data_IF_736848712618
#
_entry.id   IF_736848712618
#
_cell.length_a   1.000
_cell.length_b   1.000
_cell.length_c   1.000
_cell.angle_alpha   90.00
_cell.angle_beta   90.00
_cell.angle_gamma   90.00
#
_symmetry.space_group_name_H-M   'P 1'
#
loop_
_entity.id
_entity.type
_entity.pdbx_description
1 polymer ?
#
# COMPACT_ATOMS: atom_id res chain seq x y z
N UNK A 1 10.65 -1.67 16.28
CA UNK A 1 9.51 -2.03 17.25
C UNK A 1 8.69 -2.21 15.96
N UNK A 2 8.60 -3.62 15.47
CA UNK A 2 7.87 -4.48 14.52
C UNK A 2 6.60 -5.24 14.90
N UNK A 3 5.19 -4.10 14.38
CA UNK A 3 4.21 -4.72 15.11
C UNK A 3 4.19 -5.57 15.12
N UNK A 4 4.13 -7.34 15.50
CA UNK A 4 3.74 -8.14 15.38
C UNK A 4 1.83 -8.19 14.73
N UNK A 5 1.80 -9.01 13.63
CA UNK A 5 0.46 -8.93 13.51
C UNK A 5 -0.44 -10.26 13.92
N UNK A 6 -0.44 -10.52 14.76
CA UNK A 6 -0.80 -11.98 15.20
C UNK A 6 -1.57 -11.18 16.77
N UNK A 7 -2.53 -10.33 16.67
CA UNK A 7 -3.22 -10.11 17.95
C UNK A 7 -4.64 -11.52 17.57
N UNK A 8 -4.22 -12.67 18.19
CA UNK A 8 -5.68 -13.55 18.04
C UNK A 8 -6.54 -12.71 18.95
N UNK A 9 -7.39 -11.72 18.35
CA UNK A 9 -8.95 -11.51 18.91
C UNK A 9 -9.64 -13.18 19.44
N UNK A 10 -10.08 -13.28 20.57
CA UNK A 10 -10.53 -14.30 21.04
C UNK A 10 -12.07 -13.92 19.98
N UNK A 11 -12.02 -15.27 19.22
CA UNK A 11 -13.58 -15.41 18.11
C UNK A 11 -14.29 -15.70 19.83
N UNK A 12 -15.09 -15.02 20.45
CA UNK A 12 -16.44 -15.99 21.12
C UNK A 12 -17.10 -15.62 19.98
N UNK A 13 -17.90 -17.38 20.57
CA UNK A 13 -19.16 -17.66 19.60
C UNK A 13 -19.89 -16.66 19.84
N UNK A 14 -20.82 -15.91 18.79
CA UNK A 14 -22.00 -15.33 19.04
C UNK A 14 -23.32 -15.80 19.96
N UNK A 15 -23.32 -15.54 20.74
CA UNK A 15 -25.08 -16.31 21.38
C UNK A 15 -26.38 -16.53 20.65
N UNK A 16 -26.72 -15.48 20.55
CA UNK A 16 -27.58 -14.78 19.47
C UNK A 16 -27.37 -14.59 18.05
N UNK A 17 -28.46 -14.50 17.04
CA UNK A 17 -28.20 -14.10 15.77
C UNK A 17 -27.94 -12.32 15.76
N UNK A 18 -28.22 -11.45 17.24
CA UNK A 18 -27.86 -10.02 16.56
C UNK A 18 -26.16 -9.47 17.26
N UNK A 19 -26.14 -10.55 18.39
CA UNK A 19 -24.38 -10.34 18.19
C UNK A 19 -23.36 -11.10 17.33
N UNK A 20 -24.15 -12.38 16.25
CA UNK A 20 -23.56 -12.53 15.53
C UNK A 20 -23.53 -11.14 14.31
N UNK A 21 -24.39 -10.81 13.91
CA UNK A 21 -24.42 -9.70 12.96
C UNK A 21 -23.50 -8.88 13.22
N UNK A 22 -23.52 -8.00 14.72
CA UNK A 22 -22.68 -7.50 14.90
C UNK A 22 -20.89 -7.74 14.67
N UNK A 23 -20.72 -9.12 15.15
CA UNK A 23 -19.57 -9.45 14.57
C UNK A 23 -19.18 -9.19 13.37
N UNK A 24 -20.12 -10.06 12.70
CA UNK A 24 -19.81 -9.53 10.85
C UNK A 24 -19.94 -7.74 10.40
N UNK A 25 -20.27 -7.07 11.10
CA UNK A 25 -20.66 -5.57 10.78
C UNK A 25 -18.73 -5.28 11.26
N UNK A 26 -18.83 -5.59 12.45
CA UNK A 26 -17.36 -4.94 13.06
C UNK A 26 -16.27 -5.66 12.47
N UNK A 27 -16.45 -7.14 11.91
CA UNK A 27 -15.25 -7.74 10.76
C UNK A 27 -15.25 -6.84 9.45
N UNK A 28 -16.39 -6.62 8.64
CA UNK A 28 -16.23 -5.93 7.66
C UNK A 28 -16.03 -4.80 7.44
N UNK A 29 -16.04 -3.84 8.59
CA UNK A 29 -15.32 -2.45 9.27
C UNK A 29 -14.13 -2.71 9.13
N UNK A 30 -13.27 -3.61 9.91
CA UNK A 30 -12.17 -3.91 10.19
C UNK A 30 -11.25 -3.93 8.99
N UNK A 31 -12.19 -4.65 7.97
CA UNK A 31 -11.53 -5.52 6.41
C UNK A 31 -11.53 -4.38 6.09
N UNK A 32 -12.39 -3.40 5.79
CA UNK A 32 -12.45 -1.96 4.60
C UNK A 32 -11.85 -0.96 5.30
N UNK A 33 -11.19 -1.11 6.76
CA UNK A 33 -10.30 0.03 7.14
C UNK A 33 -8.86 -0.72 6.90
N UNK A 34 -8.36 -1.79 6.86
CA UNK A 34 -7.27 -2.51 6.46
C UNK A 34 -6.89 -2.49 5.28
N UNK A 35 -8.05 -2.87 4.35
CA UNK A 35 -7.81 -2.63 2.53
C UNK A 35 -7.56 -0.90 2.25
N UNK A 36 -8.49 -0.22 2.97
CA UNK A 36 -7.83 1.49 2.92
C UNK A 36 -6.30 1.52 2.86
N UNK A 37 -6.11 1.45 4.44
CA UNK A 37 -4.90 1.84 4.48
C UNK A 37 -3.67 1.12 3.60
N UNK A 38 -4.07 -0.30 3.39
CA UNK A 38 -3.73 -0.83 2.25
C UNK A 38 -3.13 -0.50 0.83
N UNK A 39 -4.56 0.15 0.55
CA UNK A 39 -4.53 1.31 -0.61
C UNK A 39 -3.90 1.87 -0.71
N UNK A 40 -3.55 3.28 0.69
CA UNK A 40 -2.69 4.08 0.58
C UNK A 40 -1.80 3.84 0.53
N UNK A 41 -0.70 2.67 1.05
CA UNK A 41 0.43 2.37 1.45
C UNK A 41 0.88 2.29 -0.29
N UNK A 42 -0.09 1.14 -0.87
CA UNK A 42 0.06 1.24 -2.35
C UNK A 42 0.35 2.24 -3.43
N UNK A 43 -1.11 3.38 -3.30
CA UNK A 43 -0.76 4.61 -3.72
C UNK A 43 0.85 5.40 -3.44
N UNK A 44 0.48 5.44 -2.35
CA UNK A 44 2.63 6.02 -1.91
C UNK A 44 3.48 5.49 -2.76
N UNK A 45 3.48 4.11 -2.68
CA UNK A 45 4.74 3.19 -3.45
C UNK A 45 4.27 3.62 -5.13
N UNK A 46 3.43 3.74 -5.29
CA UNK A 46 3.12 4.13 -7.09
C UNK A 46 3.81 5.56 -7.16
N UNK A 47 3.45 6.29 -6.26
CA UNK A 47 4.01 7.68 -6.45
C UNK A 47 5.43 7.77 -5.86
N UNK A 48 6.15 7.02 -6.03
CA UNK A 48 7.66 7.26 -5.54
C UNK A 48 8.55 6.58 -6.82
N UNK A 49 7.85 5.36 -6.95
CA UNK A 49 8.26 4.88 -8.07
C UNK A 49 7.72 5.43 -9.07
N UNK A 50 6.60 6.54 -9.86
CA UNK A 50 6.60 7.65 -10.61
C UNK A 50 7.69 8.50 -11.00
N UNK A 51 8.10 8.80 -9.41
CA UNK A 51 9.39 10.25 -8.84
C UNK A 51 11.04 9.05 -9.46
N UNK A 52 11.01 7.82 -9.23
CA UNK A 52 11.94 7.31 -9.70
C UNK A 52 12.10 6.91 -11.29
N UNK A 53 10.96 6.81 -11.86
CA UNK A 53 11.21 6.80 -13.62
C UNK A 53 11.56 8.03 -13.75
N UNK A 54 10.77 9.04 -13.86
CA UNK A 54 11.07 10.42 -14.23
C UNK A 54 12.50 11.16 -13.85
N UNK A 55 13.38 10.68 -12.71
CA UNK A 55 14.47 10.93 -12.46
C UNK A 55 15.66 9.80 -13.42
N UNK A 56 15.20 8.46 -14.21
CA UNK A 56 15.54 7.75 -14.38
C UNK A 56 15.16 8.10 -16.28
N UNK A 57 14.41 8.84 -16.63
CA UNK A 57 13.72 9.52 -17.91
C UNK A 57 14.95 10.65 -18.05
N UNK A 58 15.26 11.95 -16.56
CA UNK A 58 15.99 12.32 -16.83
C UNK A 58 17.79 12.55 -17.11
N UNK A 59 18.12 11.73 -16.54
CA UNK A 59 18.96 10.70 -16.45
C UNK A 59 19.67 10.39 -17.77
N UNK A 60 18.89 9.46 -18.37
CA UNK A 60 19.12 8.96 -19.83
C UNK A 60 19.24 10.06 -20.56
N UNK A 61 18.02 11.01 -21.00
CA UNK A 61 17.97 12.04 -21.31
C UNK A 61 19.85 13.16 -21.68
N UNK A 62 19.69 13.08 -20.26
CA UNK A 62 21.36 14.20 -20.33
C UNK A 62 22.51 12.73 -20.55
N UNK A 63 22.73 12.08 -20.69
CA UNK A 63 23.89 10.80 -20.83
C UNK A 63 23.62 10.86 -22.62
N UNK A 64 22.51 10.51 -23.37
CA UNK A 64 22.30 10.97 -24.41
C UNK A 64 22.61 12.54 -25.08
N UNK A 65 22.61 13.13 -24.75
CA UNK A 65 22.86 14.81 -25.06
C UNK A 65 23.76 14.70 -25.10
N UNK A 66 25.11 14.21 -23.47
CA UNK A 66 25.84 14.50 -23.73
C UNK A 66 27.29 13.05 -24.55
N UNK A 67 26.25 12.24 -24.91
CA UNK A 67 26.80 11.30 -26.10
C UNK A 67 26.60 11.62 -27.31
N UNK A 68 25.49 12.75 -27.36
CA UNK A 68 25.48 12.60 -28.87
C UNK A 68 26.70 15.12 -29.24
N UNK A 69 26.93 15.40 -27.88
CA UNK A 69 27.50 16.23 -28.14
C UNK A 69 29.28 15.96 -28.33
N UNK A 70 29.39 14.94 -27.68
CA UNK A 70 30.99 14.27 -27.54
C UNK A 70 31.19 13.19 -29.55
N UNK A 71 29.65 13.10 -30.12
CA UNK A 71 30.33 12.76 -31.22
C UNK A 71 30.40 13.80 -32.65
N UNK A 72 31.60 14.05 -33.29
CA UNK A 72 32.21 14.82 -34.06
C UNK A 72 31.48 15.15 -35.10
#
# INVERSE_FOLDING_TARGET
MSTSITQEYPIREPQNAQEFVNLVQNTIGQIQDKFGQMSDSIMAKIDNVGKRIDDLERNIAHIISQTNAQLP
#
